data_IF_778096589370
#
_entry.id   IF_778096589370
#
_cell.length_a   1.000
_cell.length_b   1.000
_cell.length_c   1.000
_cell.angle_alpha   90.00
_cell.angle_beta   90.00
_cell.angle_gamma   90.00
#
_symmetry.space_group_name_H-M   'P 1'
#
loop_
_entity.id
_entity.type
_entity.pdbx_description
1 polymer ?
#
# COMPACT_ATOMS: atom_id res chain seq x y z
N UNK A 1 -16.18 6.49 4.69
CA UNK A 1 -17.04 6.43 3.11
C UNK A 1 -16.32 5.54 2.12
N UNK A 2 -16.60 4.70 1.21
CA UNK A 2 -16.08 4.20 0.66
C UNK A 2 -15.05 4.63 -0.76
N UNK A 3 -15.18 5.96 -0.95
CA UNK A 3 -15.30 6.77 -2.14
C UNK A 3 -13.34 7.70 -1.25
N UNK A 4 -13.49 7.80 -0.45
CA UNK A 4 -11.83 8.16 0.15
C UNK A 4 -10.98 6.96 0.16
N UNK A 5 -11.42 5.89 1.09
CA UNK A 5 -10.31 4.94 0.66
C UNK A 5 -10.19 4.40 -0.64
N UNK A 6 -11.06 3.97 -1.58
CA UNK A 6 -10.73 4.14 -2.84
C UNK A 6 -10.02 5.11 -3.74
N UNK A 7 -9.29 5.94 -3.06
CA UNK A 7 -8.97 7.09 -3.57
C UNK A 7 -7.48 7.11 -3.02
N UNK A 8 -7.13 6.03 -2.00
CA UNK A 8 -6.20 6.51 -1.27
C UNK A 8 -5.83 4.65 -1.79
N UNK A 9 -6.31 3.84 -2.13
CA UNK A 9 -5.88 2.44 -2.84
C UNK A 9 -5.65 3.07 -4.33
N UNK A 10 -6.07 3.97 -4.95
CA UNK A 10 -5.62 4.35 -6.13
C UNK A 10 -3.74 5.41 -6.19
N UNK A 11 -3.36 5.49 -5.28
CA UNK A 11 -2.52 6.34 -5.52
C UNK A 11 -1.07 5.51 -5.49
N UNK A 12 -1.46 4.66 -4.84
CA UNK A 12 -0.57 2.93 -5.61
C UNK A 12 0.03 2.62 -6.83
N UNK A 13 -1.27 3.05 -7.38
CA UNK A 13 -1.05 3.17 -9.28
C UNK A 13 -0.62 4.10 -9.62
N UNK A 14 0.91 3.72 -9.98
CA UNK A 14 1.86 4.69 -10.77
C UNK A 14 1.42 5.76 -11.77
N UNK A 15 0.73 4.76 -12.73
CA UNK A 15 0.56 5.36 -14.06
C UNK A 15 -0.94 6.37 -13.52
N UNK A 16 -1.93 6.17 -12.54
CA UNK A 16 -2.93 7.00 -12.08
C UNK A 16 -2.09 8.36 -11.11
N UNK A 17 -1.56 7.60 -10.39
CA UNK A 17 -0.51 8.56 -9.74
C UNK A 17 0.15 9.93 -10.48
N UNK A 18 0.83 9.46 -11.49
CA UNK A 18 1.96 10.36 -12.56
C UNK A 18 0.52 11.03 -13.18
N UNK A 19 -0.28 11.38 -13.33
CA UNK A 19 -1.79 11.18 -14.24
C UNK A 19 -2.53 12.14 -13.01
N UNK A 20 -2.16 12.25 -11.98
CA UNK A 20 -2.98 12.63 -10.64
C UNK A 20 -2.19 14.04 -10.36
N UNK A 21 -0.93 13.97 -10.52
CA UNK A 21 0.10 14.61 -10.93
C UNK A 21 0.26 15.75 -11.52
N UNK A 22 -0.09 15.15 -13.14
CA UNK A 22 0.12 15.88 -14.09
C UNK A 22 -1.17 16.71 -13.81
N UNK A 23 -2.26 16.71 -13.54
CA UNK A 23 -3.58 17.12 -13.33
C UNK A 23 -3.54 18.14 -12.26
N UNK A 24 -2.15 18.23 -11.34
CA UNK A 24 -2.35 18.89 -10.19
C UNK A 24 -3.72 18.56 -8.89
N UNK A 25 -3.87 17.38 -9.23
CA UNK A 25 -4.76 17.24 -7.59
C UNK A 25 -4.22 16.73 -6.70
N UNK A 26 -2.97 16.31 -7.25
CA UNK A 26 -2.14 15.46 -6.01
C UNK A 26 -0.97 16.00 -6.54
N UNK A 27 -0.18 16.51 -5.18
CA UNK A 27 1.65 17.08 -5.17
C UNK A 27 2.42 15.63 -4.53
N UNK A 28 3.58 15.92 -5.21
CA UNK A 28 4.52 15.05 -4.76
C UNK A 28 4.81 14.83 -3.69
N UNK A 29 4.71 15.84 -2.67
CA UNK A 29 4.79 16.14 -1.34
C UNK A 29 4.10 15.12 -0.31
N UNK A 30 2.64 15.15 -1.17
CA UNK A 30 1.54 14.03 -0.54
C UNK A 30 1.59 12.44 -0.73
N UNK A 31 2.30 12.63 -2.12
CA UNK A 31 2.22 11.21 -2.39
C UNK A 31 3.67 10.63 -1.35
N UNK A 32 4.52 11.25 -1.11
CA UNK A 32 5.69 10.67 -0.53
C UNK A 32 5.34 10.53 1.40
N UNK A 33 4.45 11.60 1.71
CA UNK A 33 3.66 11.51 2.94
C UNK A 33 2.60 10.04 2.94
N UNK A 34 2.17 10.43 2.10
CA UNK A 34 1.44 8.26 1.95
C UNK A 34 1.99 7.89 2.07
N UNK A 35 3.10 7.48 1.17
CA UNK A 35 4.29 6.08 1.39
C UNK A 35 4.61 5.84 2.42
N UNK A 36 5.10 7.10 3.33
CA UNK A 36 5.76 6.73 4.04
C UNK A 36 4.93 6.57 5.68
N UNK A 37 3.69 6.60 4.99
CA UNK A 37 2.66 6.73 6.43
C UNK A 37 1.81 5.07 6.24
N UNK A 38 2.59 4.00 5.43
CA UNK A 38 2.19 2.81 5.29
C UNK A 38 3.49 2.17 6.67
N UNK A 39 2.76 1.46 6.81
CA UNK A 39 3.34 0.23 7.93
C UNK A 39 3.82 -0.57 7.28
N UNK A 40 5.12 -1.03 7.47
CA UNK A 40 5.97 -2.11 6.84
C UNK A 40 4.72 -3.67 7.75
N UNK A 41 4.31 -3.91 6.75
CA UNK A 41 3.53 -5.75 6.04
C UNK A 41 4.39 -6.94 7.58
N UNK A 42 5.53 -6.53 7.19
CA UNK A 42 6.40 -8.02 7.05
C UNK A 42 6.29 -8.49 9.39
N UNK A 43 6.03 -7.54 10.29
CA UNK A 43 5.61 -8.13 11.47
C UNK A 43 3.63 -8.80 11.13
N UNK A 44 3.24 -8.74 10.69
CA UNK A 44 1.69 -9.37 10.45
C UNK A 44 1.91 -10.67 9.23
N UNK A 45 3.22 -10.83 9.08
CA UNK A 45 3.25 -12.90 8.95
C UNK A 45 3.43 -13.38 9.95
N UNK A 46 2.64 -14.61 9.99
CA UNK A 46 2.40 -16.08 10.53
C UNK A 46 2.80 -17.38 9.99
N UNK A 47 4.25 -17.68 10.66
CA UNK A 47 4.37 -18.89 9.11
C UNK A 47 3.90 -20.16 9.71
N UNK A 48 2.67 -20.95 9.34
CA UNK A 48 2.11 -22.02 9.58
C UNK A 48 2.90 -23.00 9.94
N UNK A 49 3.00 -23.46 11.00
CA UNK A 49 3.80 -24.83 11.59
C UNK A 49 3.08 -26.14 10.57
N UNK A 50 2.71 -26.16 9.48
CA UNK A 50 2.57 -27.29 8.58
C UNK A 50 3.97 -28.31 8.32
N UNK A 51 5.13 -27.79 8.11
CA UNK A 51 5.88 -27.84 7.64
C UNK A 51 6.69 -29.25 8.68
N UNK A 52 6.36 -29.29 9.75
CA UNK A 52 6.92 -29.81 11.42
C UNK A 52 6.71 -31.38 11.38
N UNK A 53 5.54 -31.76 11.03
CA UNK A 53 5.00 -32.99 10.90
C UNK A 53 5.42 -34.02 10.32
N UNK A 54 6.44 -34.10 9.35
CA UNK A 54 7.06 -35.09 8.56
C UNK A 54 8.15 -35.35 8.63
N UNK A 55 8.66 -35.27 10.33
CA UNK A 55 10.26 -35.67 10.21
C UNK A 55 9.20 -36.47 12.03
N UNK A 56 9.05 -37.43 12.04
CA UNK A 56 8.89 -38.30 13.20
C UNK A 56 8.44 -39.88 12.81
#
# INVERSE_FOLDING_TARGET
MRLARALEEKLLDLRLRDKLIAEGKVTKAQVEEYLNSLTDDEDNSEMTEIAQRQRN
#
